data_IF_880174271254
#
_entry.id   IF_880174271254
#
_cell.length_a   1.000
_cell.length_b   1.000
_cell.length_c   1.000
_cell.angle_alpha   90.00
_cell.angle_beta   90.00
_cell.angle_gamma   90.00
#
_symmetry.space_group_name_H-M   'P 1'
#
loop_
_entity.id
_entity.type
_entity.pdbx_description
1 polymer ?
#
# COMPACT_ATOMS: atom_id res chain seq x y z
N UNK A 1 9.69 -18.08 9.58
CA UNK A 1 9.85 -17.23 8.18
C UNK A 1 8.75 -16.96 7.71
N UNK A 2 7.92 -18.14 6.29
CA UNK A 2 7.45 -17.74 5.48
C UNK A 2 5.57 -17.34 6.61
N UNK A 3 4.97 -18.53 7.47
CA UNK A 3 4.15 -18.12 8.65
C UNK A 3 4.19 -16.77 8.98
N UNK A 4 5.14 -16.73 9.43
CA UNK A 4 5.92 -15.31 10.16
C UNK A 4 5.11 -14.37 9.55
N UNK A 5 5.51 -14.00 8.04
CA UNK A 5 5.51 -12.92 7.06
C UNK A 5 3.54 -13.07 6.79
N UNK A 6 2.92 -13.78 6.66
CA UNK A 6 1.47 -13.92 6.88
C UNK A 6 0.56 -13.55 7.74
N UNK A 7 1.24 -14.17 9.30
CA UNK A 7 1.01 -13.49 10.49
C UNK A 7 0.45 -12.30 10.54
N UNK A 8 1.44 -11.70 10.05
CA UNK A 8 1.75 -10.32 10.20
C UNK A 8 1.87 -9.36 9.29
N UNK A 9 1.21 -10.24 7.97
CA UNK A 9 1.10 -9.04 6.79
C UNK A 9 -0.37 -8.50 6.59
N UNK A 10 -0.45 -7.42 6.51
CA UNK A 10 -1.48 -6.25 5.93
C UNK A 10 -1.76 -6.02 4.72
N UNK A 11 -3.30 -6.11 4.43
CA UNK A 11 -3.40 -5.12 3.00
C UNK A 11 -3.24 -4.18 3.18
N UNK A 12 -2.77 -3.37 2.49
CA UNK A 12 -2.38 -1.66 2.43
C UNK A 12 -3.44 -1.04 0.97
N UNK A 13 -4.43 -0.44 1.12
CA UNK A 13 -5.09 -0.45 0.24
C UNK A 13 -5.55 1.30 0.25
N UNK A 14 -6.53 1.78 -0.84
CA UNK A 14 -6.90 3.14 -0.55
C UNK A 14 -6.89 3.77 0.12
N UNK A 15 -8.11 2.97 0.84
CA UNK A 15 -8.81 3.17 2.13
C UNK A 15 -7.68 3.66 3.49
N UNK A 16 -7.21 2.35 3.68
CA UNK A 16 -5.97 2.78 4.53
C UNK A 16 -4.87 3.96 4.25
N UNK A 17 -4.32 4.05 3.36
CA UNK A 17 -3.64 5.32 2.61
C UNK A 17 -4.53 6.24 3.36
N UNK A 18 -6.08 6.62 3.16
CA UNK A 18 -6.27 7.73 3.31
C UNK A 18 -6.54 7.83 4.91
N UNK A 19 -6.52 7.01 5.76
CA UNK A 19 -6.57 6.73 6.81
C UNK A 19 -5.55 7.45 7.63
N UNK A 20 -3.97 6.70 7.34
CA UNK A 20 -2.42 7.00 7.42
C UNK A 20 -2.55 8.93 7.31
N UNK A 21 -3.18 9.33 6.14
CA UNK A 21 -2.99 11.06 6.51
C UNK A 21 -4.38 11.95 7.27
N UNK A 22 -5.43 10.72 7.44
CA UNK A 22 -6.49 11.53 8.54
C UNK A 22 -5.64 11.52 9.43
N UNK A 23 -4.81 10.26 10.05
CA UNK A 23 -4.17 10.56 11.45
C UNK A 23 -2.96 11.37 11.52
N UNK A 24 -2.61 11.44 10.78
CA UNK A 24 -1.77 12.16 10.41
C UNK A 24 -1.49 14.05 10.64
N UNK A 25 -3.13 14.30 9.98
CA UNK A 25 -3.53 15.64 9.88
C UNK A 25 -4.44 15.97 11.14
N UNK A 26 -4.38 14.46 12.10
CA UNK A 26 -5.20 14.62 13.01
C UNK A 26 -4.13 14.80 14.37
N UNK A 27 -2.97 14.52 14.28
CA UNK A 27 -1.71 14.68 14.52
C UNK A 27 -1.50 15.90 14.70
N UNK A 28 -0.88 16.95 13.58
CA UNK A 28 -0.87 17.78 13.06
C UNK A 28 -1.85 18.33 12.02
N UNK A 29 -2.62 19.49 12.49
CA UNK A 29 -3.40 20.21 11.81
C UNK A 29 -2.64 21.21 10.93
N UNK A 30 -1.43 21.04 10.91
CA UNK A 30 -1.47 22.31 10.08
C UNK A 30 -0.60 21.56 8.78
N UNK A 31 -0.62 20.21 8.50
CA UNK A 31 -0.81 19.28 7.28
C UNK A 31 -1.55 19.00 6.80
N UNK A 32 -2.98 19.88 7.00
CA UNK A 32 -4.46 19.69 6.27
C UNK A 32 -4.07 20.31 4.76
N UNK A 33 -4.18 19.81 3.46
CA UNK A 33 -4.20 20.25 2.25
C UNK A 33 -3.38 19.97 2.03
N UNK A 34 -2.38 19.65 2.39
CA UNK A 34 -1.07 19.12 1.92
C UNK A 34 -1.15 17.70 0.75
N UNK A 35 -0.06 17.29 0.33
CA UNK A 35 -0.26 16.33 -0.85
C UNK A 35 0.70 15.32 0.44
N UNK A 36 0.29 13.98 -0.06
CA UNK A 36 0.94 12.60 0.64
C UNK A 36 2.50 12.87 0.94
N UNK A 37 3.17 12.96 -0.20
CA UNK A 37 4.81 13.35 -0.07
C UNK A 37 4.97 14.81 0.70
N UNK A 38 4.43 15.90 0.96
CA UNK A 38 4.45 16.92 1.77
C UNK A 38 4.38 16.82 3.10
N UNK A 39 3.27 15.79 3.44
CA UNK A 39 3.30 15.14 4.76
C UNK A 39 4.21 14.15 5.63
N UNK A 40 5.00 13.90 4.38
CA UNK A 40 6.18 12.89 4.48
C UNK A 40 5.90 11.39 4.92
N UNK A 41 4.58 11.05 3.71
CA UNK A 41 4.05 9.96 3.96
C UNK A 41 4.61 9.39 2.10
N UNK A 42 4.65 7.80 2.13
CA UNK A 42 4.85 7.44 1.04
C UNK A 42 3.62 7.79 0.28
N UNK A 43 3.83 7.87 -1.17
CA UNK A 43 2.69 7.88 -2.13
C UNK A 43 1.97 6.74 -2.44
N UNK A 44 0.97 6.46 -3.07
CA UNK A 44 -0.10 5.35 -3.03
C UNK A 44 -0.13 5.31 -4.40
N UNK A 45 0.58 4.19 -4.90
CA UNK A 45 0.76 3.81 -6.21
C UNK A 45 -0.23 2.22 -6.62
N UNK A 46 -1.08 1.93 -5.75
CA UNK A 46 -1.94 0.80 -5.59
C UNK A 46 -1.83 -0.07 -4.27
N UNK A 47 -2.71 -0.77 -4.81
CA UNK A 47 -2.68 -1.76 -3.33
C UNK A 47 -1.67 -2.63 -3.06
N UNK A 48 -1.04 -2.88 -1.69
CA UNK A 48 0.06 -3.92 -1.91
C UNK A 48 -0.09 -4.44 -0.59
N UNK A 49 0.64 -5.75 -0.19
CA UNK A 49 0.58 -6.56 1.21
C UNK A 49 1.94 -6.49 1.31
N UNK A 50 2.58 -5.45 3.04
CA UNK A 50 2.81 -5.27 3.78
C UNK A 50 2.95 -5.79 4.66
N UNK A 51 4.42 -6.47 5.01
CA UNK A 51 5.13 -7.06 6.33
C UNK A 51 6.16 -7.05 7.04
N UNK A 52 6.68 -6.85 8.48
CA UNK A 52 7.65 -6.75 8.72
C UNK A 52 8.27 -7.63 9.49
N UNK A 53 9.24 -8.16 8.57
CA UNK A 53 10.12 -9.51 9.11
C UNK A 53 11.47 -9.01 9.44
N UNK A 54 11.93 -9.70 10.79
CA UNK A 54 13.13 -9.33 11.44
C UNK A 54 13.53 -7.97 11.18
N UNK A 55 12.58 -6.91 11.40
CA UNK A 55 12.99 -5.06 11.01
C UNK A 55 12.82 -4.94 9.59
N UNK A 56 12.48 -5.83 8.73
CA UNK A 56 12.71 -5.39 7.24
C UNK A 56 11.15 -5.13 6.91
N UNK A 57 10.73 -4.15 6.42
CA UNK A 57 9.55 -3.73 5.19
C UNK A 57 9.62 -5.12 4.07
N UNK A 58 8.77 -5.84 3.85
CA UNK A 58 8.83 -6.40 2.85
C UNK A 58 7.50 -5.81 2.22
N UNK A 59 7.18 -5.56 1.03
CA UNK A 59 5.76 -5.16 -0.06
C UNK A 59 6.00 -6.40 -0.83
N UNK A 60 4.74 -6.61 -0.68
CA UNK A 60 4.21 -7.23 -2.27
C UNK A 60 3.21 -7.06 -3.27
N UNK A 61 3.65 -6.17 -4.02
CA UNK A 61 2.69 -5.71 -5.33
C UNK A 61 1.64 -6.27 -6.41
N UNK A 62 1.16 -5.97 -7.22
CA UNK A 62 0.57 -6.35 -8.23
C UNK A 62 1.61 -6.86 -9.21
N UNK A 63 2.77 -5.92 -9.26
CA UNK A 63 3.81 -6.42 -10.51
C UNK A 63 4.64 -7.91 -10.15
N UNK A 64 4.83 -8.13 -8.71
CA UNK A 64 5.02 -9.30 -8.50
C UNK A 64 4.32 -10.31 -8.66
N UNK A 65 3.10 -10.21 -8.57
CA UNK A 65 1.97 -11.50 -9.29
C UNK A 65 2.26 -11.54 -10.45
N UNK A 66 2.27 -10.82 -11.22
CA UNK A 66 2.45 -10.27 -12.84
C UNK A 66 3.65 -11.72 -12.84
N UNK A 67 4.26 -11.15 -12.70
CA UNK A 67 6.06 -11.24 -12.60
C UNK A 67 5.84 -12.76 -12.33
N UNK A 68 5.13 -13.35 -11.35
CA UNK A 68 4.79 -14.71 -10.63
C UNK A 68 4.24 -15.96 -11.71
N UNK A 69 3.03 -14.67 -12.50
CA UNK A 69 2.21 -15.76 -12.96
C UNK A 69 2.73 -15.71 -14.62
N UNK A 70 3.90 -14.58 -14.99
CA UNK A 70 4.07 -14.62 -16.49
C UNK A 70 2.93 -14.31 -17.27
N UNK A 71 2.35 -13.41 -16.86
CA UNK A 71 1.87 -11.86 -17.65
C UNK A 71 2.12 -10.84 -17.35
N UNK A 72 1.49 -9.61 -18.25
CA UNK A 72 1.81 -8.17 -18.82
C UNK A 72 1.02 -7.73 -17.34
N UNK A 73 1.75 -6.65 -16.80
CA UNK A 73 1.74 -5.76 -15.62
C UNK A 73 0.87 -4.79 -16.11
N UNK A 74 -0.32 -4.93 -16.71
CA UNK A 74 -1.41 -3.95 -17.34
C UNK A 74 -2.77 -4.30 -17.37
N UNK A 75 -3.85 -3.62 -17.71
CA UNK A 75 -4.79 -3.74 -18.00
C UNK A 75 -6.25 -2.85 -16.50
N UNK A 76 -7.19 -3.24 -16.47
CA UNK A 76 -8.63 -2.28 -16.36
C UNK A 76 -8.97 -3.47 -15.16
N UNK A 77 -9.65 -2.87 -13.95
CA UNK A 77 -10.47 -3.61 -13.07
C UNK A 77 -11.35 -4.65 -13.46
N UNK A 78 -11.56 -5.58 -13.79
CA UNK A 78 -12.72 -6.06 -13.71
C UNK A 78 -13.95 -5.11 -13.79
N UNK A 79 -14.25 -4.87 -12.49
CA UNK A 79 -15.42 -3.60 -12.19
C UNK A 79 -15.40 -2.98 -12.97
N UNK A 80 -14.56 -2.64 -13.50
CA UNK A 80 -14.86 -0.91 -14.30
C UNK A 80 -15.63 -1.49 -16.04
N UNK A 81 -15.22 -2.97 -16.57
CA UNK A 81 -15.50 -3.27 -17.96
C UNK A 81 -17.21 -3.08 -18.15
N UNK A 82 -18.29 -2.46 -17.99
CA UNK A 82 -19.24 -1.85 -17.80
C UNK A 82 -19.87 -1.78 -19.23
#
# INVERSE_FOLDING_TARGET
MVKEFWMKAEVFDEVSARMEEEEKVRKDSSLKGKSRSEMGLKEFNGTIIRSVLAGLEITISRAHFAKLLGVDDYGKKIAEYR
#
